data_IF_845753308793
#
_entry.id   IF_845753308793
#
_cell.length_a   1.000
_cell.length_b   1.000
_cell.length_c   1.000
_cell.angle_alpha   90.00
_cell.angle_beta   90.00
_cell.angle_gamma   90.00
#
_symmetry.space_group_name_H-M   'P 1'
#
loop_
_entity.id
_entity.type
_entity.pdbx_description
1 polymer ?
#
# COMPACT_ATOMS: atom_id res chain seq x y z
N UNK A 1 18.46 -48.34 -0.52
CA UNK A 1 18.76 -47.56 -1.63
C UNK A 1 17.83 -46.75 -2.27
N UNK A 2 16.31 -47.09 -1.70
CA UNK A 2 15.14 -46.29 -2.45
C UNK A 2 14.90 -44.94 -1.26
N UNK A 3 15.29 -44.91 -0.32
CA UNK A 3 14.99 -43.32 -0.34
C UNK A 3 15.96 -41.91 -0.28
N UNK A 4 17.14 -42.14 -1.39
CA UNK A 4 17.68 -40.88 -1.83
C UNK A 4 17.71 -40.71 -3.45
N UNK A 5 16.62 -41.59 -3.70
CA UNK A 5 16.18 -41.07 -5.26
C UNK A 5 15.11 -39.76 -5.51
N UNK A 6 14.04 -40.20 -4.31
CA UNK A 6 12.74 -38.64 -3.92
C UNK A 6 13.72 -37.67 -3.59
N UNK A 7 14.55 -37.42 -3.39
CA UNK A 7 15.22 -36.22 -2.78
C UNK A 7 16.01 -35.36 -4.11
N UNK A 8 16.07 -36.22 -4.89
CA UNK A 8 16.73 -35.48 -6.11
C UNK A 8 16.05 -34.80 -7.19
N UNK A 9 15.15 -35.43 -7.09
CA UNK A 9 13.63 -35.38 -8.07
C UNK A 9 12.34 -34.18 -7.96
N UNK A 10 12.85 -34.13 -6.17
CA UNK A 10 12.24 -32.67 -6.04
C UNK A 10 13.15 -31.42 -6.04
N UNK A 11 14.29 -31.73 -6.13
CA UNK A 11 15.33 -30.64 -6.16
C UNK A 11 15.44 -29.80 -7.35
N UNK A 12 15.20 -30.94 -8.54
CA UNK A 12 15.34 -30.52 -9.83
C UNK A 12 13.69 -30.23 -10.50
N UNK A 13 12.36 -30.57 -9.79
CA UNK A 13 11.09 -29.49 -9.90
C UNK A 13 11.37 -28.31 -9.98
N UNK A 14 12.00 -27.87 -8.38
CA UNK A 14 12.34 -26.64 -7.88
C UNK A 14 13.35 -26.00 -9.00
N UNK A 15 13.71 -26.41 -9.49
CA UNK A 15 14.88 -25.36 -10.80
C UNK A 15 13.95 -24.98 -11.91
N UNK A 16 12.92 -25.66 -12.44
CA UNK A 16 12.45 -25.49 -13.56
C UNK A 16 11.45 -24.14 -13.35
N UNK A 17 10.89 -23.76 -12.00
CA UNK A 17 9.66 -22.99 -12.30
C UNK A 17 9.80 -21.82 -11.72
N UNK A 18 11.72 -21.68 -11.68
CA UNK A 18 12.06 -20.43 -10.96
C UNK A 18 12.48 -19.59 -12.40
N UNK A 19 11.81 -20.16 -13.46
CA UNK A 19 12.80 -19.53 -14.74
C UNK A 19 11.72 -18.44 -15.73
N UNK A 20 10.47 -18.59 -16.02
CA UNK A 20 9.76 -17.66 -16.64
C UNK A 20 8.99 -16.62 -15.70
N UNK A 21 9.24 -16.16 -14.08
CA UNK A 21 9.04 -15.71 -13.29
C UNK A 21 10.45 -14.37 -13.74
N UNK A 22 11.33 -14.17 -13.55
CA UNK A 22 12.43 -13.85 -13.84
C UNK A 22 12.52 -12.81 -14.81
N UNK A 23 11.75 -13.30 -16.05
CA UNK A 23 11.72 -12.84 -17.57
C UNK A 23 10.49 -11.69 -17.93
N UNK A 24 9.50 -12.45 -17.09
CA UNK A 24 8.45 -11.28 -16.66
C UNK A 24 8.71 -10.21 -16.46
N UNK A 25 9.58 -10.51 -15.01
CA UNK A 25 9.74 -9.10 -14.28
C UNK A 25 10.95 -7.98 -14.55
N UNK A 26 11.64 -8.35 -15.84
CA UNK A 26 12.63 -7.87 -15.99
C UNK A 26 12.22 -7.34 -17.61
N UNK A 27 11.01 -7.24 -17.68
CA UNK A 27 10.67 -6.93 -18.86
C UNK A 27 9.15 -5.55 -18.38
N UNK A 28 8.76 -5.81 -16.92
CA UNK A 28 8.13 -4.62 -16.27
C UNK A 28 9.12 -3.60 -16.04
N UNK A 29 10.42 -3.72 -15.47
CA UNK A 29 11.50 -3.31 -14.44
C UNK A 29 12.09 -2.03 -15.95
N UNK A 30 12.20 -2.81 -17.42
CA UNK A 30 12.73 -2.21 -18.48
C UNK A 30 11.64 -1.18 -18.90
N UNK A 31 10.34 -1.26 -18.82
CA UNK A 31 9.40 -0.25 -19.39
C UNK A 31 8.93 0.70 -18.22
N UNK A 32 9.30 0.65 -17.06
CA UNK A 32 9.19 1.09 -15.81
C UNK A 32 10.09 2.42 -16.16
N UNK A 33 11.58 1.71 -16.69
CA UNK A 33 12.95 2.41 -16.62
C UNK A 33 12.63 3.75 -18.14
N UNK A 34 12.19 3.13 -19.09
CA UNK A 34 12.29 3.37 -20.08
C UNK A 34 10.87 4.85 -20.01
N UNK A 35 9.78 4.53 -19.05
CA UNK A 35 9.05 5.13 -18.59
C UNK A 35 9.38 6.96 -17.53
N UNK A 36 10.48 6.41 -16.95
CA UNK A 36 11.02 7.19 -16.64
C UNK A 36 11.84 8.14 -17.15
N UNK A 37 12.52 7.29 -18.12
CA UNK A 37 13.49 8.09 -19.28
C UNK A 37 12.72 9.37 -20.33
N UNK A 38 11.24 9.28 -20.60
CA UNK A 38 10.55 9.68 -21.09
C UNK A 38 9.90 11.12 -20.30
N UNK A 39 9.96 11.19 -18.93
CA UNK A 39 9.95 12.12 -17.81
C UNK A 39 11.11 12.62 -17.54
N UNK A 40 12.40 12.29 -18.03
CA UNK A 40 13.48 13.12 -17.36
C UNK A 40 14.10 12.83 -16.26
N UNK A 41 13.98 11.27 -15.38
CA UNK A 41 13.92 11.68 -14.11
C UNK A 41 14.94 10.08 -14.78
N UNK A 42 15.15 9.61 -15.37
CA UNK A 42 16.50 8.50 -16.36
C UNK A 42 17.28 9.34 -17.19
N UNK A 43 18.51 9.19 -17.30
CA UNK A 43 19.45 9.32 -18.37
C UNK A 43 18.85 8.52 -19.48
N UNK A 44 19.00 8.84 -20.95
CA UNK A 44 19.13 8.37 -22.05
C UNK A 44 20.18 7.04 -22.16
N UNK A 45 20.32 6.13 -21.90
CA UNK A 45 21.73 5.07 -22.09
C UNK A 45 21.12 4.00 -22.44
N UNK A 46 21.49 3.75 -23.80
CA UNK A 46 21.12 2.28 -23.89
C UNK A 46 22.16 1.00 -23.91
N UNK A 47 23.12 1.58 -22.93
CA UNK A 47 23.64 0.39 -22.73
C UNK A 47 23.52 0.26 -21.15
N UNK A 48 22.70 0.60 -20.50
CA UNK A 48 21.86 0.85 -19.19
C UNK A 48 21.67 -0.85 -18.46
N UNK A 49 22.83 -1.00 -17.73
CA UNK A 49 22.11 -2.34 -17.16
C UNK A 49 21.70 -2.51 -16.04
N UNK A 50 19.87 -2.76 -15.95
CA UNK A 50 18.86 -2.91 -14.48
C UNK A 50 19.49 -3.34 -13.67
N UNK A 51 20.83 -4.86 -14.09
CA UNK A 51 20.77 -5.53 -12.96
C UNK A 51 21.80 -5.14 -12.07
N UNK A 52 22.82 -4.10 -12.39
CA UNK A 52 23.76 -3.60 -11.62
C UNK A 52 23.60 -3.25 -10.63
N UNK A 53 24.12 -3.52 -9.75
CA UNK A 53 24.16 -2.62 -8.01
C UNK A 53 24.35 -1.31 -8.16
N UNK A 54 23.44 -0.64 -7.23
CA UNK A 54 23.61 0.40 -7.74
C UNK A 54 24.41 1.57 -6.65
N UNK A 55 24.82 2.70 -6.95
CA UNK A 55 25.50 3.73 -6.38
C UNK A 55 25.22 4.49 -5.38
N UNK A 56 26.17 4.83 -4.49
CA UNK A 56 25.14 5.83 -3.70
C UNK A 56 25.36 7.38 -4.36
N UNK A 57 26.30 7.52 -5.21
CA UNK A 57 25.93 8.68 -6.36
C UNK A 57 25.23 8.72 -7.44
N UNK A 58 24.92 7.48 -7.67
CA UNK A 58 23.74 7.23 -8.59
C UNK A 58 22.16 7.69 -8.02
N UNK A 59 22.19 6.99 -6.78
CA UNK A 59 20.43 7.50 -5.53
C UNK A 59 20.57 8.69 -5.65
N UNK A 60 21.94 9.34 -5.33
CA UNK A 60 21.84 11.06 -4.73
C UNK A 60 21.02 11.78 -5.91
N UNK A 61 21.99 11.11 -7.21
CA UNK A 61 21.14 12.02 -8.50
C UNK A 61 19.71 11.87 -8.64
N UNK A 62 19.33 10.42 -8.54
CA UNK A 62 17.99 10.15 -9.05
C UNK A 62 17.09 10.50 -7.99
N UNK A 63 17.25 11.12 -6.56
CA UNK A 63 16.70 11.48 -5.82
C UNK A 63 16.18 12.75 -5.74
N UNK A 64 17.35 13.85 -6.45
CA UNK A 64 17.18 14.90 -6.93
C UNK A 64 16.48 15.47 -7.91
N UNK A 65 16.63 14.19 -9.13
CA UNK A 65 15.64 14.91 -10.27
C UNK A 65 14.16 14.39 -9.67
N UNK A 66 14.02 13.19 -8.92
CA UNK A 66 12.74 12.81 -8.61
C UNK A 66 12.03 13.97 -7.87
N UNK A 67 13.06 14.74 -7.18
CA UNK A 67 12.58 16.03 -6.40
C UNK A 67 12.28 17.58 -7.25
N UNK A 68 12.60 16.97 -8.66
CA UNK A 68 13.03 18.21 -9.56
C UNK A 68 14.34 19.64 -9.13
N UNK A 69 14.83 18.84 -8.67
CA UNK A 69 16.04 19.86 -7.72
C UNK A 69 17.28 20.07 -9.26
N UNK A 70 16.76 19.54 -10.62
CA UNK A 70 17.87 19.43 -11.15
C UNK A 70 17.56 21.01 -12.27
N UNK A 71 16.16 21.76 -11.69
CA UNK A 71 15.21 22.39 -12.85
C UNK A 71 15.76 23.90 -11.69
N UNK A 72 15.83 23.78 -10.67
CA UNK A 72 16.04 24.78 -9.79
C UNK A 72 16.99 24.39 -8.88
N UNK A 73 18.43 24.63 -9.14
CA UNK A 73 19.86 24.44 -8.77
C UNK A 73 19.98 25.16 -7.51
N UNK A 74 19.01 25.33 -6.47
CA UNK A 74 19.37 26.17 -6.00
C UNK A 74 20.95 25.74 -4.44
N UNK A 75 21.69 26.22 -4.79
CA UNK A 75 22.75 25.45 -3.98
C UNK A 75 24.02 26.27 -3.55
N UNK A 76 23.37 27.75 -3.65
CA UNK A 76 23.91 29.41 -3.11
C UNK A 76 25.47 28.69 -2.46
N UNK A 77 26.08 27.99 -3.13
CA UNK A 77 27.75 28.05 -2.67
C UNK A 77 27.62 26.88 -1.61
N UNK A 78 26.95 26.07 -1.34
CA UNK A 78 26.83 25.19 -0.44
C UNK A 78 27.61 24.09 -0.70
N UNK A 79 28.45 23.64 0.22
CA UNK A 79 29.69 22.32 0.07
C UNK A 79 28.99 21.32 1.23
N UNK A 80 28.87 20.29 0.34
CA UNK A 80 28.51 19.36 1.91
C UNK A 80 29.78 18.90 2.50
N UNK A 81 30.81 19.52 2.55
CA UNK A 81 32.53 18.90 2.92
C UNK A 81 32.90 17.84 2.20
N UNK A 82 32.38 16.79 1.40
CA UNK A 82 32.50 15.43 1.09
C UNK A 82 33.65 15.84 -0.15
N UNK A 83 34.97 14.78 -0.33
CA UNK A 83 36.31 15.29 -1.19
C UNK A 83 36.09 14.25 -1.79
N UNK A 84 35.25 13.12 -2.18
CA UNK A 84 35.32 11.54 -2.81
C UNK A 84 34.65 11.89 -3.92
N UNK A 85 33.68 12.98 -3.97
CA UNK A 85 32.48 12.52 -4.94
C UNK A 85 32.90 12.96 -6.08
N UNK A 86 32.58 12.30 -7.44
CA UNK A 86 32.40 12.88 -8.42
C UNK A 86 32.15 14.02 -9.12
N UNK A 87 32.58 14.83 -9.90
CA UNK A 87 31.95 16.04 -10.38
C UNK A 87 30.64 16.10 -11.27
N UNK A 88 30.15 15.10 -11.91
CA UNK A 88 28.81 14.43 -12.06
C UNK A 88 28.18 14.38 -11.28
N UNK A 89 28.29 13.85 -10.14
CA UNK A 89 27.53 14.30 -8.64
C UNK A 89 27.36 14.83 -7.70
N UNK A 90 28.09 15.96 -7.78
CA UNK A 90 28.58 17.02 -6.79
C UNK A 90 27.53 17.75 -6.53
N UNK A 91 26.92 18.37 -7.54
CA UNK A 91 25.55 19.11 -7.50
C UNK A 91 24.76 18.12 -7.05
N UNK A 92 24.25 17.68 -7.19
CA UNK A 92 23.12 16.34 -6.53
C UNK A 92 23.80 16.26 -4.87
N UNK A 93 24.65 16.04 -4.53
CA UNK A 93 24.81 15.55 -3.71
C UNK A 93 25.33 16.44 -2.41
N UNK A 94 25.66 17.81 -2.71
CA UNK A 94 25.50 19.20 -2.11
C UNK A 94 24.15 19.49 -2.55
N UNK A 95 23.07 19.27 -3.13
CA UNK A 95 22.05 19.80 -3.22
C UNK A 95 20.58 18.79 -1.85
N UNK A 96 21.10 17.57 -2.00
CA UNK A 96 20.29 16.13 -1.12
C UNK A 96 20.76 16.31 0.14
N UNK A 97 22.54 16.84 0.55
CA UNK A 97 22.50 16.60 1.67
C UNK A 97 22.26 18.14 2.69
N UNK A 98 22.31 19.54 1.56
CA UNK A 98 21.71 20.75 2.30
C UNK A 98 20.28 20.61 2.98
N UNK A 99 19.54 19.48 2.66
CA UNK A 99 18.12 19.20 2.48
C UNK A 99 18.25 17.93 3.36
N UNK A 100 19.30 17.61 4.12
CA UNK A 100 19.08 16.25 5.16
C UNK A 100 18.46 15.10 4.48
N UNK A 101 18.39 14.97 3.34
CA UNK A 101 17.97 13.54 2.61
C UNK A 101 19.01 12.48 2.63
N UNK A 102 20.21 13.39 2.44
CA UNK A 102 21.57 11.83 2.22
C UNK A 102 22.40 12.69 3.59
N UNK A 103 23.46 11.92 3.75
CA UNK A 103 24.27 11.84 4.63
C UNK A 103 25.68 10.88 4.02
N UNK A 104 26.85 11.57 4.50
CA UNK A 104 28.22 11.25 4.25
C UNK A 104 28.88 9.93 4.98
N UNK A 105 28.99 9.05 4.86
CA UNK A 105 29.64 8.06 5.48
C UNK A 105 31.01 8.09 6.51
N UNK A 106 31.37 9.64 6.62
CA UNK A 106 31.94 10.58 7.77
C UNK A 106 31.86 12.21 7.29
N UNK A 107 32.18 13.10 8.18
CA UNK A 107 32.17 14.44 7.65
C UNK A 107 32.75 14.99 6.67
N UNK A 108 33.66 13.87 5.86
CA UNK A 108 34.49 14.51 4.99
C UNK A 108 34.36 13.74 3.44
N UNK A 109 33.50 11.85 3.77
CA UNK A 109 33.55 11.69 3.01
C UNK A 109 32.13 10.93 2.47
N UNK A 110 31.74 10.58 1.28
CA UNK A 110 30.21 10.10 0.74
C UNK A 110 30.25 8.89 0.27
N UNK A 111 31.11 8.34 0.29
CA UNK A 111 31.41 7.04 -0.55
C UNK A 111 30.82 6.56 -1.83
N UNK A 112 30.44 7.46 -3.07
CA UNK A 112 30.32 7.46 -4.23
C UNK A 112 29.73 6.30 -4.67
N UNK A 113 30.57 5.53 -4.82
CA UNK A 113 30.88 4.38 -5.56
C UNK A 113 29.93 3.14 -4.62
N UNK A 114 29.97 3.40 -3.30
CA UNK A 114 29.51 2.30 -2.25
C UNK A 114 28.05 1.85 -2.86
N UNK A 115 27.92 0.31 -2.29
CA UNK A 115 26.42 -0.35 -2.73
C UNK A 115 25.45 0.12 -1.68
N UNK A 116 24.51 -0.03 -2.57
CA UNK A 116 23.13 0.83 -1.78
C UNK A 116 22.28 -0.27 -1.39
N UNK A 117 21.84 -0.21 -0.11
CA UNK A 117 21.03 -1.30 0.47
C UNK A 117 19.82 -0.12 0.72
N UNK A 118 18.50 -1.58 0.73
CA UNK A 118 17.21 -1.07 1.24
C UNK A 118 17.08 0.12 1.85
N UNK A 119 17.42 0.16 2.85
CA UNK A 119 17.07 1.12 3.99
C UNK A 119 17.39 2.30 3.87
N UNK A 120 18.53 2.19 3.65
CA UNK A 120 19.48 3.39 3.11
C UNK A 120 18.62 4.18 2.18
N UNK A 121 18.45 3.91 0.87
CA UNK A 121 17.70 4.35 -0.02
C UNK A 121 16.25 4.58 0.26
N UNK A 122 15.24 3.73 0.61
CA UNK A 122 13.94 4.28 1.39
C UNK A 122 14.33 5.23 2.03
N UNK A 123 14.80 5.04 2.99
CA UNK A 123 15.47 6.56 3.95
C UNK A 123 15.97 7.78 3.46
N UNK A 124 16.41 7.75 2.61
CA UNK A 124 16.34 8.91 1.44
C UNK A 124 15.22 9.33 0.93
N UNK A 125 14.26 8.05 0.02
CA UNK A 125 13.17 8.73 -0.42
C UNK A 125 11.98 8.99 0.50
N UNK A 126 11.59 8.53 1.84
CA UNK A 126 11.35 8.82 2.92
C UNK A 126 11.15 10.48 3.66
N UNK A 127 12.77 10.90 3.50
CA UNK A 127 13.30 12.44 3.42
C UNK A 127 12.72 13.18 2.77
N UNK A 128 13.20 12.79 1.26
CA UNK A 128 12.85 13.61 0.42
C UNK A 128 10.96 13.75 0.41
N UNK A 129 10.04 12.74 0.63
CA UNK A 129 8.70 13.11 1.19
C UNK A 129 8.39 13.74 1.91
N UNK A 130 9.66 14.20 2.85
CA UNK A 130 8.78 14.75 3.93
C UNK A 130 8.63 14.06 5.40
N UNK A 131 8.90 12.82 5.24
CA UNK A 131 8.98 11.59 6.95
C UNK A 131 10.50 12.40 7.16
N UNK A 132 10.35 12.03 8.38
CA UNK A 132 11.92 12.12 9.23
C UNK A 132 12.23 11.08 10.34
N UNK A 133 13.17 10.54 10.06
CA UNK A 133 13.68 9.49 11.11
C UNK A 133 14.36 10.41 12.29
N UNK A 134 14.11 11.55 12.82
CA UNK A 134 14.75 12.44 13.51
C UNK A 134 13.69 12.77 14.85
N UNK A 135 12.05 12.79 13.94
CA UNK A 135 11.01 13.20 14.65
C UNK A 135 10.30 11.81 15.00
N UNK A 136 10.92 10.55 14.37
CA UNK A 136 10.23 9.31 14.89
C UNK A 136 9.15 8.85 13.52
N UNK A 137 9.12 9.06 12.85
CA UNK A 137 8.20 8.77 11.65
C UNK A 137 8.51 7.20 11.41
N UNK A 138 10.27 6.99 11.23
CA UNK A 138 10.36 5.84 10.57
C UNK A 138 11.83 6.07 11.38
N UNK A 139 12.39 4.43 11.59
CA UNK A 139 13.72 4.33 11.84
C UNK A 139 14.47 3.81 10.97
N UNK A 140 16.32 4.39 10.82
CA UNK A 140 16.42 4.11 9.49
C UNK A 140 17.01 2.31 9.15
N UNK A 141 16.84 1.58 10.82
CA UNK A 141 17.20 0.34 9.98
C UNK A 141 15.70 0.12 9.56
N UNK A 142 14.49 0.32 9.57
CA UNK A 142 13.20 -0.37 9.04
C UNK A 142 12.46 0.48 8.19
N UNK A 143 13.61 1.50 7.12
CA UNK A 143 13.07 2.48 6.55
C UNK A 143 12.23 1.83 5.09
N UNK A 144 12.57 0.49 4.74
CA UNK A 144 12.30 -0.11 3.71
C UNK A 144 10.86 -0.98 3.89
N UNK A 145 10.96 -1.51 5.11
CA UNK A 145 9.45 -2.07 5.56
C UNK A 145 8.66 -0.65 5.79
N UNK A 146 8.96 0.36 6.34
CA UNK A 146 7.86 1.54 6.45
C UNK A 146 7.66 1.83 5.25
N UNK A 147 8.40 1.75 4.20
CA UNK A 147 8.25 2.70 2.70
C UNK A 147 7.11 1.72 2.09
N UNK A 148 7.53 0.64 2.61
CA UNK A 148 6.25 -1.02 1.83
C UNK A 148 4.81 -0.54 2.67
N UNK A 149 5.33 -0.54 3.81
CA UNK A 149 3.76 -0.50 4.60
C UNK A 149 2.87 0.78 4.29
N UNK A 150 3.57 1.77 4.05
CA UNK A 150 2.45 2.90 3.83
C UNK A 150 2.57 3.37 2.01
N UNK A 151 2.59 2.03 1.36
CA UNK A 151 2.51 2.10 -0.52
C UNK A 151 3.28 3.10 -0.83
N UNK A 152 4.29 3.43 -0.36
CA UNK A 152 5.25 4.33 -1.56
C UNK A 152 6.01 3.48 -2.78
N UNK A 153 6.84 1.92 -2.27
CA UNK A 153 7.10 0.94 -2.37
C UNK A 153 6.34 -0.02 -2.88
N UNK A 154 5.65 -0.76 -4.22
CA UNK A 154 5.03 -1.83 -4.51
C UNK A 154 5.08 -3.02 -3.93
N UNK A 155 6.57 -3.25 -3.45
CA UNK A 155 7.23 -4.04 -2.56
C UNK A 155 8.23 -3.96 -1.51
N UNK A 156 8.51 -4.83 -0.56
CA UNK A 156 9.62 -4.62 0.16
C UNK A 156 10.67 -4.68 -0.56
N UNK A 157 11.48 -3.66 -0.36
CA UNK A 157 12.79 -3.84 -0.90
C UNK A 157 13.79 -4.66 -0.16
N UNK A 158 14.62 -5.42 -0.06
CA UNK A 158 15.48 -5.97 0.46
C UNK A 158 16.70 -6.40 0.04
N UNK A 159 18.07 -6.10 1.05
CA UNK A 159 19.77 -6.34 0.79
C UNK A 159 20.07 -5.43 -0.31
N UNK A 160 21.04 -5.66 -1.27
CA UNK A 160 21.57 -4.86 -1.84
C UNK A 160 20.80 -4.28 -3.29
N UNK A 161 20.75 -3.07 -3.79
CA UNK A 161 19.54 -2.57 -4.65
C UNK A 161 20.33 -2.64 -5.97
N UNK A 162 19.68 -3.22 -6.99
CA UNK A 162 20.06 -2.93 -8.30
C UNK A 162 19.63 -1.63 -9.10
N UNK A 163 20.15 -1.31 -10.20
CA UNK A 163 19.68 -0.05 -10.89
C UNK A 163 18.31 0.00 -11.06
N UNK A 164 17.81 -1.19 -11.70
CA UNK A 164 16.29 -1.97 -11.93
C UNK A 164 15.21 -1.33 -10.47
N UNK A 165 15.84 -1.65 -9.25
CA UNK A 165 14.88 -1.54 -8.04
C UNK A 165 15.14 -0.27 -7.70
N UNK A 166 15.83 0.63 -7.70
CA UNK A 166 15.78 2.29 -7.84
C UNK A 166 14.97 2.68 -8.94
N UNK A 167 14.69 1.91 -10.20
CA UNK A 167 13.98 2.71 -11.28
C UNK A 167 12.57 2.43 -10.59
N UNK A 168 12.34 1.00 -10.49
CA UNK A 168 11.01 0.25 -10.10
C UNK A 168 10.22 1.20 -8.78
N UNK A 169 11.40 1.52 -8.21
CA UNK A 169 10.52 2.19 -6.11
C UNK A 169 10.31 3.80 -6.81
N UNK A 170 11.53 4.53 -7.91
CA UNK A 170 10.56 5.84 -8.40
C UNK A 170 9.42 5.54 -9.11
N UNK A 171 9.72 4.86 -9.91
CA UNK A 171 8.08 4.77 -10.65
C UNK A 171 7.16 4.90 -9.17
N UNK A 172 7.33 3.53 -8.79
CA UNK A 172 6.02 3.63 -7.40
C UNK A 172 5.70 5.24 -6.94
N UNK A 173 7.28 6.32 -6.93
CA UNK A 173 6.75 6.88 -5.99
C UNK A 173 5.89 8.34 -6.90
N UNK A 174 5.59 8.24 -7.89
CA UNK A 174 5.58 9.00 -8.91
C UNK A 174 3.96 9.52 -8.55
N UNK A 175 3.09 8.47 -7.98
CA UNK A 175 1.68 8.49 -7.32
C UNK A 175 1.77 8.82 -6.23
N UNK A 176 2.44 9.07 -5.36
CA UNK A 176 2.66 8.69 -3.51
C UNK A 176 2.91 10.36 -3.42
N UNK A 177 1.80 10.15 -2.46
CA UNK A 177 1.90 12.03 -2.23
C UNK A 177 3.01 12.63 -1.10
N UNK A 178 3.50 13.55 -0.98
CA UNK A 178 4.14 14.10 0.31
C UNK A 178 3.31 14.08 1.60
N UNK A 179 4.19 13.94 2.38
CA UNK A 179 4.23 13.77 3.73
C UNK A 179 2.79 15.43 4.36
N UNK A 180 1.59 14.55 4.94
CA UNK A 180 0.57 15.82 5.37
C UNK A 180 -0.44 16.89 3.78
N UNK A 181 0.23 16.15 2.40
CA UNK A 181 -0.53 16.92 1.47
C UNK A 181 -1.07 15.88 0.39
N UNK A 182 -2.41 16.54 -0.66
CA UNK A 182 -2.42 15.83 -1.53
C UNK A 182 -1.65 15.54 -2.97
N UNK A 183 -0.55 16.72 -2.95
CA UNK A 183 0.23 16.64 -3.89
C UNK A 183 0.92 15.30 -4.48
N UNK A 184 1.18 14.32 -5.07
CA UNK A 184 1.73 13.44 -5.69
C UNK A 184 2.96 14.19 -5.81
N UNK A 185 3.89 12.97 -6.31
CA UNK A 185 5.27 13.57 -6.89
C UNK A 185 5.46 13.81 -8.22
N UNK A 186 4.37 12.89 -9.09
CA UNK A 186 4.16 13.48 -10.22
C UNK A 186 3.44 14.88 -10.60
N UNK A 187 2.59 15.29 -9.93
CA UNK A 187 1.88 16.44 -10.23
C UNK A 187 3.04 17.56 -9.27
N UNK A 188 4.08 17.41 -8.91
CA UNK A 188 4.97 18.15 -8.87
C UNK A 188 6.01 18.21 -9.45
N UNK A 189 6.58 17.45 -10.19
CA UNK A 189 7.32 17.00 -11.27
C UNK A 189 6.87 18.42 -12.59
N UNK A 190 5.17 18.15 -12.51
CA UNK A 190 4.55 18.68 -13.96
C UNK A 190 4.58 20.25 -13.46
N UNK A 191 4.24 20.58 -12.11
CA UNK A 191 4.12 21.99 -11.39
C UNK A 191 5.52 22.89 -11.52
N UNK A 192 6.87 22.06 -11.67
CA UNK A 192 8.02 22.45 -11.65
C UNK A 192 8.33 22.00 -13.02
N UNK A 193 7.68 21.76 -13.90
CA UNK A 193 8.19 21.84 -15.83
C UNK A 193 9.63 21.29 -16.00
N UNK A 194 9.30 19.72 -15.02
CA UNK A 194 10.52 18.44 -15.29
C UNK A 194 10.09 17.54 -16.32
N UNK A 195 8.57 17.38 -16.05
CA UNK A 195 7.79 16.86 -17.34
C UNK A 195 6.42 17.21 -17.85
N UNK A 196 6.28 17.00 -18.51
CA UNK A 196 4.44 17.64 -19.69
C UNK A 196 3.08 16.73 -18.89
N UNK A 197 2.15 17.79 -18.40
CA UNK A 197 1.51 16.54 -18.70
C UNK A 197 1.00 15.14 -19.65
N UNK A 198 1.26 15.73 -20.84
CA UNK A 198 0.80 15.33 -21.94
C UNK A 198 2.03 14.16 -22.17
N UNK A 199 3.44 13.80 -21.73
CA UNK A 199 4.42 12.97 -21.81
C UNK A 199 3.50 11.89 -20.50
N UNK A 200 3.00 12.45 -19.64
CA UNK A 200 2.64 11.97 -18.27
C UNK A 200 1.26 10.79 -19.06
N UNK A 201 0.40 12.19 -19.56
CA UNK A 201 -0.42 11.05 -20.19
C UNK A 201 -0.66 10.16 -21.03
N UNK A 202 0.40 10.34 -22.22
CA UNK A 202 0.87 8.98 -22.71
C UNK A 202 1.09 8.34 -22.46
N UNK A 203 2.16 8.27 -21.32
CA UNK A 203 2.51 7.32 -20.24
C UNK A 203 1.33 6.67 -19.51
N UNK A 204 -0.30 7.01 -19.62
CA UNK A 204 -1.00 6.29 -19.10
C UNK A 204 -1.16 6.76 -17.72
N UNK A 205 -0.11 7.67 -17.05
CA UNK A 205 -0.02 8.31 -15.61
C UNK A 205 -0.94 9.25 -15.10
N UNK A 206 -1.51 9.56 -16.08
CA UNK A 206 -2.77 10.41 -15.61
C UNK A 206 -4.34 9.81 -15.99
N UNK A 207 -5.15 9.48 -14.86
CA UNK A 207 -6.08 8.74 -14.89
C UNK A 207 -6.14 7.40 -15.33
N UNK A 208 -4.99 6.97 -14.91
CA UNK A 208 -5.06 5.28 -15.02
C UNK A 208 -5.83 4.36 -14.46
N UNK A 209 -6.07 3.65 -15.22
CA UNK A 209 -6.86 2.31 -15.14
C UNK A 209 -5.53 1.19 -14.74
N UNK A 210 -5.31 0.99 -13.34
CA UNK A 210 -4.98 0.11 -13.13
C UNK A 210 -5.02 -1.56 -13.36
N UNK A 211 -4.24 -2.32 -13.60
CA UNK A 211 -4.27 -3.62 -13.80
C UNK A 211 -4.15 -4.04 -12.24
N UNK A 212 -5.51 -5.58 -12.19
CA UNK A 212 -4.80 -6.10 -10.93
C UNK A 212 -3.65 -6.23 -10.11
N UNK A 213 -2.96 -6.77 -10.66
CA UNK A 213 -1.17 -6.57 -10.56
C UNK A 213 -0.70 -4.81 -10.09
N UNK A 214 -0.83 -4.23 -10.64
CA UNK A 214 -0.87 -3.21 -9.82
C UNK A 214 -1.56 -2.36 -8.93
N UNK A 215 -2.95 -2.73 -8.79
CA UNK A 215 -3.58 -2.28 -7.79
C UNK A 215 -3.06 -3.40 -6.85
N UNK A 216 -2.69 -4.56 -6.12
CA UNK A 216 -1.86 -5.47 -5.62
C UNK A 216 -0.69 -4.95 -5.06
N UNK A 217 0.16 -4.45 -5.63
CA UNK A 217 1.27 -3.96 -5.31
C UNK A 217 1.63 -2.68 -4.45
N UNK A 218 0.11 -2.10 -4.71
CA UNK A 218 -0.09 -0.66 -4.30
C UNK A 218 -0.64 -0.83 -3.19
N UNK A 219 -1.73 -1.21 -3.14
CA UNK A 219 -3.00 -1.28 -2.12
C UNK A 219 -3.60 -2.49 -0.99
N UNK A 220 -2.50 -3.58 -1.70
CA UNK A 220 -2.49 -4.99 -0.32
C UNK A 220 -2.04 -4.61 0.87
N UNK A 221 -1.25 -3.53 0.96
CA UNK A 221 -0.63 -2.99 2.10
C UNK A 221 -1.39 -2.56 2.97
N UNK A 222 -3.02 -1.55 2.51
CA UNK A 222 -3.82 -1.17 2.72
C UNK A 222 -5.03 -1.80 3.10
N UNK A 223 -4.86 -3.11 3.24
CA UNK A 223 -6.11 -4.15 4.20
C UNK A 223 -4.91 -5.48 4.87
N UNK A 224 -5.80 -5.54 5.49
CA UNK A 224 -5.85 -6.66 6.38
C UNK A 224 -6.68 -7.76 7.13
N UNK A 225 -5.66 -8.88 7.45
CA UNK A 225 -6.70 -9.66 7.77
C UNK A 225 -7.67 -9.52 9.60
N UNK A 226 -8.49 -9.39 9.86
CA UNK A 226 -9.51 -8.55 11.48
C UNK A 226 -9.67 -10.22 12.27
N UNK A 227 -9.08 -10.59 12.92
CA UNK A 227 -9.09 -11.37 13.91
C UNK A 227 -9.92 -11.14 14.57
N UNK A 228 -11.34 -12.07 15.17
CA UNK A 228 -12.42 -11.58 16.08
C UNK A 228 -11.89 -12.58 17.21
N UNK A 229 -12.28 -11.79 18.76
CA UNK A 229 -12.82 -12.63 20.03
C UNK A 229 -14.04 -12.35 20.53
N UNK A 230 -14.32 -13.39 20.79
CA UNK A 230 -15.99 -13.42 21.68
C UNK A 230 -16.24 -13.43 23.22
N UNK A 231 -15.03 -14.39 23.60
CA UNK A 231 -14.66 -14.31 24.94
C UNK A 231 -13.54 -13.86 25.62
N UNK A 232 -13.31 -13.71 26.45
CA UNK A 232 -12.51 -13.31 27.61
C UNK A 232 -11.49 -14.55 27.75
N UNK A 233 -11.67 -15.68 27.74
CA UNK A 233 -11.21 -16.99 27.17
C UNK A 233 -10.14 -17.13 25.73
N UNK A 234 -11.02 -16.93 24.97
CA UNK A 234 -10.46 -16.97 23.79
C UNK A 234 -9.28 -15.69 23.63
N UNK A 235 -9.57 -14.59 24.08
CA UNK A 235 -8.40 -12.97 24.41
C UNK A 235 -7.78 -13.81 25.43
N UNK A 236 -7.54 -14.81 26.21
CA UNK A 236 -6.40 -15.11 26.81
C UNK A 236 -5.94 -16.12 26.19
N UNK A 237 -6.55 -17.45 25.41
CA UNK A 237 -5.70 -18.14 24.97
C UNK A 237 -4.89 -17.59 23.45
N UNK A 238 -5.38 -16.60 23.04
CA UNK A 238 -5.06 -15.92 21.41
C UNK A 238 -5.61 -16.47 20.86
N UNK A 239 -6.43 -17.38 20.58
CA UNK A 239 -7.21 -17.80 19.78
C UNK A 239 -8.63 -17.24 19.02
N UNK A 240 -8.83 -17.07 18.25
CA UNK A 240 -9.97 -15.84 17.14
C UNK A 240 -10.98 -16.87 17.11
N UNK A 241 -12.30 -16.56 17.26
CA UNK A 241 -13.27 -17.14 16.66
C UNK A 241 -13.83 -17.10 15.15
N UNK A 242 -13.30 -16.30 14.64
CA UNK A 242 -13.54 -15.78 13.22
C UNK A 242 -12.13 -15.01 12.65
N UNK A 243 -12.49 -14.96 11.54
CA UNK A 243 -11.48 -14.15 10.25
C UNK A 243 -12.09 -13.69 9.63
N UNK A 244 -12.25 -12.41 9.41
CA UNK A 244 -12.61 -11.25 8.70
C UNK A 244 -11.75 -10.71 7.82
N UNK A 245 -11.91 -9.59 6.85
CA UNK A 245 -11.47 -8.64 6.13
C UNK A 245 -11.67 -7.15 6.89
N UNK A 246 -10.31 -6.04 6.53
CA UNK A 246 -10.55 -4.54 6.59
C UNK A 246 -9.37 -4.12 5.67
N UNK A 247 -10.07 -2.49 5.71
CA UNK A 247 -9.02 -1.74 4.99
C UNK A 247 -8.72 -0.60 5.65
N UNK A 248 -7.81 0.19 5.30
CA UNK A 248 -7.75 1.30 6.51
C UNK A 248 -7.99 2.57 5.28
N UNK A 249 -8.94 3.84 5.49
CA UNK A 249 -9.24 4.91 4.75
C UNK A 249 -8.56 5.97 5.37
N UNK A 250 -7.56 6.21 5.98
CA UNK A 250 -6.82 7.32 6.90
C UNK A 250 -5.40 6.70 6.93
N UNK A 251 -4.12 7.30 6.85
CA UNK A 251 -2.72 7.47 7.71
C UNK A 251 -2.81 7.19 9.07
N UNK A 252 -3.57 7.86 9.73
CA UNK A 252 -3.62 7.29 11.41
C UNK A 252 -4.82 6.45 12.12
N UNK A 253 -4.65 5.43 10.90
CA UNK A 253 -5.75 4.01 11.50
C UNK A 253 -6.72 4.08 11.82
N UNK A 254 -7.82 5.33 10.57
CA UNK A 254 -9.07 4.82 10.66
C UNK A 254 -9.71 3.73 9.55
N UNK A 255 -10.40 2.90 9.69
CA UNK A 255 -10.05 1.73 8.84
C UNK A 255 -11.58 0.89 8.55
N UNK A 256 -12.35 0.73 7.66
CA UNK A 256 -13.67 0.15 7.77
C UNK A 256 -13.89 -1.53 7.73
N UNK A 257 -15.08 -2.01 8.01
CA UNK A 257 -15.23 -3.39 7.80
C UNK A 257 -16.78 -3.54 7.78
N UNK A 258 -17.15 -4.80 7.58
CA UNK A 258 -18.81 -5.08 8.13
C UNK A 258 -18.70 -5.17 9.25
N UNK A 259 -20.43 -4.89 9.70
CA UNK A 259 -20.85 -4.29 10.98
C UNK A 259 -21.14 -5.94 11.48
N UNK A 260 -21.85 -7.27 10.46
CA UNK A 260 -21.54 -8.71 11.26
C UNK A 260 -20.51 -9.20 11.40
N UNK A 261 -19.13 -8.44 11.08
CA UNK A 261 -17.59 -9.18 11.18
C UNK A 261 -17.90 -8.42 12.76
N UNK A 262 -18.29 -7.66 13.40
CA UNK A 262 -17.35 -7.43 14.65
C UNK A 262 -18.48 -7.27 15.59
N UNK A 263 -19.94 -7.76 15.39
CA UNK A 263 -21.19 -7.24 16.28
C UNK A 263 -20.99 -8.32 17.42
N UNK A 264 -20.87 -9.32 17.60
CA UNK A 264 -20.07 -9.87 19.18
C UNK A 264 -19.03 -9.97 19.15
N UNK A 265 -18.31 -9.88 18.74
CA UNK A 265 -16.80 -9.13 19.46
C UNK A 265 -16.79 -8.18 20.94
N UNK A 266 -16.05 -8.44 21.23
CA UNK A 266 -14.94 -8.00 22.69
C UNK A 266 -14.11 -7.89 22.33
N UNK A 267 -12.72 -8.24 21.25
CA UNK A 267 -11.60 -7.49 21.03
C UNK A 267 -11.56 -7.89 19.73
N UNK A 268 -11.10 -7.39 18.89
CA UNK A 268 -10.44 -7.39 17.59
C UNK A 268 -9.03 -7.09 17.27
N UNK A 269 -8.27 -7.96 16.30
CA UNK A 269 -6.52 -7.67 16.03
C UNK A 269 -6.82 -7.22 14.73
N UNK A 270 -6.15 -6.37 13.81
CA UNK A 270 -5.76 -6.15 12.48
C UNK A 270 -4.29 -6.72 11.98
N UNK A 271 -4.22 -7.97 11.52
CA UNK A 271 -2.82 -8.36 10.98
C UNK A 271 -2.49 -7.82 9.69
N UNK A 272 -1.38 -7.11 9.08
CA UNK A 272 -1.04 -6.52 8.12
C UNK A 272 -0.31 -7.66 7.34
N UNK A 273 -0.12 -7.70 6.08
CA UNK A 273 0.64 -8.21 4.75
C UNK A 273 1.71 -8.54 5.49
N UNK A 274 2.72 -7.56 6.10
CA UNK A 274 4.13 -8.19 6.57
C UNK A 274 4.26 -8.66 7.75
N UNK A 275 2.89 -9.32 8.69
CA UNK A 275 2.82 -9.97 9.79
C UNK A 275 2.27 -9.07 10.80
N UNK A 276 2.60 -7.55 11.10
CA UNK A 276 2.45 -6.82 11.91
C UNK A 276 1.15 -6.68 12.48
N UNK A 277 0.67 -7.18 13.89
CA UNK A 277 -0.52 -7.09 14.37
C UNK A 277 -0.78 -5.97 14.93
N UNK A 278 -2.12 -5.21 14.98
CA UNK A 278 -2.88 -4.42 15.66
C UNK A 278 -3.73 -4.49 16.74
N UNK A 279 -4.07 -3.89 17.42
CA UNK A 279 -5.15 -3.69 18.20
C UNK A 279 -6.28 -2.80 17.61
N UNK A 280 -7.69 -3.27 17.57
CA UNK A 280 -8.83 -2.36 17.34
C UNK A 280 -9.25 -1.69 18.42
N UNK A 281 -8.87 -0.02 18.80
CA UNK A 281 -9.37 0.44 19.50
C UNK A 281 -11.04 1.21 19.66
N UNK A 282 -11.15 1.21 19.05
CA UNK A 282 -12.75 1.91 18.87
C UNK A 282 -13.19 1.45 17.87
N UNK A 283 -14.60 1.75 17.42
CA UNK A 283 -16.04 1.50 16.50
C UNK A 283 -16.42 3.09 16.91
N UNK A 284 -16.12 3.71 15.58
CA UNK A 284 -16.55 5.01 15.26
C UNK A 284 -17.76 5.21 15.08
N UNK A 285 -18.10 4.57 14.05
CA UNK A 285 -19.50 4.60 13.16
C UNK A 285 -20.22 2.84 13.35
N UNK A 286 -20.84 2.11 12.82
CA UNK A 286 -21.58 1.22 12.87
C UNK A 286 -22.94 1.46 11.84
N UNK A 287 -23.81 0.08 11.33
CA UNK A 287 -24.83 0.46 11.27
C UNK A 287 -25.45 -0.91 10.39
N UNK A 288 -26.17 -1.10 11.52
CA UNK A 288 -26.56 -2.89 11.20
C UNK A 288 -27.42 -2.93 10.16
N UNK A 289 -28.35 -2.15 9.58
CA UNK A 289 -29.01 -2.21 8.01
C UNK A 289 -28.42 -2.38 7.21
N UNK A 290 -26.99 -1.19 6.82
CA UNK A 290 -26.65 -1.44 5.92
C UNK A 290 -24.99 -2.24 6.12
N UNK A 291 -24.81 -2.88 7.18
CA UNK A 291 -23.80 -3.99 7.68
C UNK A 291 -22.20 -3.06 7.04
N UNK A 292 -22.26 -2.10 7.96
CA UNK A 292 -20.78 -1.17 7.71
C UNK A 292 -20.77 -0.95 9.50
N UNK A 293 -19.23 -1.18 9.35
CA UNK A 293 -18.30 -0.53 10.54
C UNK A 293 -17.01 0.50 10.44
N UNK A 294 -17.04 1.30 11.01
CA UNK A 294 -15.58 2.66 10.36
C UNK A 294 -14.63 2.21 11.97
N UNK A 295 -13.83 1.56 12.19
CA UNK A 295 -13.07 1.26 13.45
C UNK A 295 -11.66 2.02 13.35
N UNK A 296 -11.54 2.39 14.79
CA UNK A 296 -10.02 3.06 14.82
C UNK A 296 -8.80 1.71 15.49
N UNK A 297 -8.03 1.65 14.11
CA UNK A 297 -7.16 0.50 14.90
C UNK A 297 -5.85 1.47 15.49
N UNK A 298 -4.95 0.88 16.57
CA UNK A 298 -4.00 1.29 17.19
C UNK A 298 -2.87 1.37 16.23
N UNK A 299 -1.87 2.74 16.48
CA UNK A 299 -0.61 2.77 15.72
C UNK A 299 0.43 1.99 16.41
N UNK A 300 0.00 1.58 17.62
CA UNK A 300 1.46 1.06 18.10
C UNK A 300 1.09 -0.46 17.79
N UNK A 301 1.45 -1.50 17.64
CA UNK A 301 1.48 -3.23 17.65
C UNK A 301 1.61 -3.91 18.48
N UNK A 302 1.87 -4.87 18.51
CA UNK A 302 2.03 -6.14 19.67
C UNK A 302 3.11 -6.07 20.21
N UNK A 303 3.75 -5.76 19.23
CA UNK A 303 5.63 -5.38 19.38
C UNK A 303 5.88 -4.15 20.02
N UNK A 304 4.98 -3.53 20.72
CA UNK A 304 4.96 -2.15 21.04
C UNK A 304 5.83 -1.09 19.59
N UNK A 305 5.63 -1.09 18.87
CA UNK A 305 6.30 -0.59 18.09
C UNK A 305 5.44 0.29 16.87
N UNK A 306 5.58 1.55 17.15
CA UNK A 306 3.89 2.94 16.58
C UNK A 306 4.75 2.81 15.21
N UNK A 307 4.01 3.26 14.40
CA UNK A 307 3.53 3.64 12.88
C UNK A 307 3.59 4.81 12.89
N UNK A 308 4.01 5.58 12.40
CA UNK A 308 3.56 7.12 11.89
C UNK A 308 2.57 7.25 11.01
N UNK A 309 2.74 6.07 9.96
CA UNK A 309 1.07 6.23 8.92
C UNK A 309 1.10 4.72 8.74
N UNK A 310 -0.13 4.42 7.87
CA UNK A 310 -0.62 3.23 7.07
C UNK A 310 -1.02 3.61 5.76
N UNK A 311 -1.00 2.84 5.05
CA UNK A 311 -1.30 3.22 3.58
C UNK A 311 -2.68 2.76 3.51
N UNK A 312 -3.18 3.65 2.83
CA UNK A 312 -5.01 3.47 2.78
C UNK A 312 -5.13 4.15 1.55
N UNK A 313 -6.86 3.71 1.53
CA UNK A 313 -7.36 3.95 0.43
C UNK A 313 -8.21 4.72 -0.01
N UNK A 314 -8.85 5.79 -0.85
CA UNK A 314 -9.40 6.73 -1.24
C UNK A 314 -10.76 6.20 -1.06
N UNK A 315 -11.69 7.17 -0.77
CA UNK A 315 -13.26 6.40 -1.05
C UNK A 315 -14.22 7.77 -1.87
N UNK A 316 -14.25 6.84 -2.86
CA UNK A 316 -15.25 7.71 -3.74
C UNK A 316 -17.13 7.50 -4.42
N UNK A 317 -16.85 6.48 -3.49
CA UNK A 317 -19.00 6.10 -3.38
C UNK A 317 -19.50 5.30 -4.87
N UNK A 318 -20.56 5.53 -5.46
CA UNK A 318 -21.17 4.80 -6.21
C UNK A 318 -22.09 6.15 -7.04
N UNK A 319 -21.47 6.76 -7.27
CA UNK A 319 -22.56 8.10 -8.12
C UNK A 319 -21.93 7.62 -9.75
N UNK A 320 -20.94 6.78 -9.85
CA UNK A 320 -20.09 7.00 -11.32
C UNK A 320 -20.40 5.29 -11.63
N UNK A 321 -20.19 4.74 -11.10
CA UNK A 321 -20.31 3.24 -11.26
C UNK A 321 -21.53 2.60 -12.60
N UNK A 322 -21.12 1.91 -13.16
CA UNK A 322 -22.10 1.41 -14.32
C UNK A 322 -21.92 0.02 -14.17
N UNK A 323 -22.92 -0.97 -14.97
CA UNK A 323 -22.89 -2.00 -15.13
C UNK A 323 -21.89 -2.68 -16.16
N UNK A 324 -20.60 -3.30 -16.22
CA UNK A 324 -19.48 -3.75 -16.67
C UNK A 324 -18.07 -3.11 -16.79
N UNK A 325 -18.22 -2.40 -15.62
CA UNK A 325 -17.68 -1.44 -15.11
C UNK A 325 -16.25 -2.71 -14.25
N UNK A 326 -14.78 -2.57 -14.70
CA UNK A 326 -14.06 -3.43 -13.74
C UNK A 326 -13.84 -3.12 -12.19
N UNK A 327 -13.60 -3.99 -11.71
CA UNK A 327 -13.77 -3.99 -10.30
C UNK A 327 -12.66 -5.06 -10.01
N UNK A 328 -12.18 -4.44 -8.55
CA UNK A 328 -11.36 -5.56 -7.81
C UNK A 328 -11.67 -5.75 -6.26
N UNK A 329 -11.45 -7.15 -5.68
CA UNK A 329 -11.43 -7.31 -4.54
C UNK A 329 -10.51 -7.19 -3.72
N UNK A 330 -10.36 -6.74 -2.52
CA UNK A 330 -9.06 -7.38 -2.04
C UNK A 330 -9.75 -7.89 -0.19
N UNK A 331 -9.60 -8.73 0.00
CA UNK A 331 -9.52 -9.14 1.09
C UNK A 331 -8.67 -10.41 1.70
N UNK A 332 -9.03 -11.21 2.91
CA UNK A 332 -8.54 -12.41 3.81
C UNK A 332 -9.16 -13.55 3.15
N UNK A 333 -9.00 -13.98 1.47
CA UNK A 333 -10.36 -15.41 2.05
C UNK A 333 -9.58 -16.52 2.55
N UNK A 334 -10.66 -17.10 2.78
CA UNK A 334 -10.69 -18.45 3.82
C UNK A 334 -9.30 -18.44 4.40
N UNK A 335 -9.17 -16.79 5.43
CA UNK A 335 -8.23 -17.39 6.04
C UNK A 335 -6.24 -17.37 5.26
N UNK A 336 -6.47 -17.40 4.09
CA UNK A 336 -5.10 -18.26 3.21
C UNK A 336 -4.29 -16.71 2.89
N UNK A 337 -4.41 -15.31 3.65
CA UNK A 337 -3.71 -14.64 3.46
C UNK A 337 -4.40 -13.52 2.28
N UNK A 338 -4.16 -11.93 2.91
CA UNK A 338 -4.74 -10.81 1.37
C UNK A 338 -4.21 -11.27 0.53
N UNK A 339 -5.71 -11.10 -0.79
CA UNK A 339 -5.47 -11.63 -2.01
C UNK A 339 -6.49 -10.09 -2.57
N UNK A 340 -6.33 -10.31 -3.87
CA UNK A 340 -6.83 -9.56 -4.78
C UNK A 340 -7.68 -10.41 -5.76
N UNK A 341 -9.36 -10.20 -6.07
CA UNK A 341 -9.87 -10.61 -7.17
C UNK A 341 -10.24 -9.69 -8.21
N UNK A 342 -10.60 -9.82 -9.19
CA UNK A 342 -10.84 -9.74 -10.17
C UNK A 342 -12.13 -9.44 -10.97
N UNK A 343 -13.13 -8.56 -11.37
CA UNK A 343 -14.53 -8.64 -12.20
C UNK A 343 -14.71 -7.60 -12.76
N UNK A 344 -16.02 -7.44 -12.99
CA UNK A 344 -16.86 -6.40 -13.10
C UNK A 344 -18.54 -6.14 -12.11
N UNK A 345 -18.91 -5.01 -12.33
CA UNK A 345 -19.98 -4.39 -11.95
C UNK A 345 -20.92 -5.35 -13.08
N UNK A 346 -21.97 -6.13 -11.91
CA UNK A 346 -23.05 -6.53 -12.47
C UNK A 346 -24.46 -6.03 -12.67
N UNK A 347 -24.82 -5.10 -11.29
CA UNK A 347 -25.60 -4.25 -11.03
C UNK A 347 -25.08 -3.06 -9.94
N UNK A 348 -25.65 -2.55 -10.49
CA UNK A 348 -25.26 -0.76 -9.30
C UNK A 348 -26.00 -0.39 -8.24
N UNK A 349 -27.31 -1.52 -8.05
CA UNK A 349 -28.20 -1.64 -7.29
C UNK A 349 -28.91 -2.34 -7.04
N UNK A 350 -28.80 -3.56 -6.30
CA UNK A 350 -29.82 -4.90 -6.24
C UNK A 350 -30.34 -4.86 -4.35
N UNK A 351 -31.88 -4.43 -4.71
CA UNK A 351 -32.09 -4.95 -3.67
C UNK A 351 -32.34 -5.74 -2.80
N UNK A 352 -32.28 -5.84 -1.51
CA UNK A 352 -32.39 -7.06 -0.90
C UNK A 352 -32.23 -7.25 0.72
N UNK A 353 -33.73 -7.64 1.06
CA UNK A 353 -34.34 -7.52 2.28
C UNK A 353 -33.32 -7.51 2.98
N UNK A 354 -31.99 -8.50 3.49
CA UNK A 354 -31.27 -8.46 4.74
C UNK A 354 -30.39 -6.65 4.58
N UNK A 355 -30.31 -6.03 4.06
CA UNK A 355 -29.86 -4.79 3.66
C UNK A 355 -30.62 -3.84 3.33
N UNK A 356 -30.36 -2.58 4.53
CA UNK A 356 -31.09 -1.40 4.31
C UNK A 356 -30.67 -0.52 2.56
N UNK A 357 -29.68 -0.71 2.33
CA UNK A 357 -29.47 -0.41 1.13
C UNK A 357 -29.06 -1.25 -0.18
N UNK A 358 -29.39 -1.03 -1.62
CA UNK A 358 -29.35 -1.82 -2.33
C UNK A 358 -28.06 -1.91 -2.70
N UNK A 359 -27.77 -3.38 -2.83
CA UNK A 359 -26.17 -3.66 -2.84
C UNK A 359 -25.54 -3.68 -4.48
N UNK A 360 -24.33 -3.41 -4.18
CA UNK A 360 -23.35 -4.23 -5.66
C UNK A 360 -23.34 -5.32 -5.76
N UNK A 361 -24.00 -5.78 -6.85
CA UNK A 361 -23.64 -7.31 -7.62
C UNK A 361 -22.19 -6.63 -8.83
N UNK A 362 -21.23 -7.94 -8.08
CA UNK A 362 -20.41 -7.73 -9.13
C UNK A 362 -19.46 -9.44 -9.30
N UNK A 363 -18.85 -9.48 -9.73
CA UNK A 363 -18.30 -11.07 -10.18
C UNK A 363 -16.39 -11.07 -9.65
N UNK A 364 -16.15 -10.23 -9.09
CA UNK A 364 -14.65 -10.23 -8.53
C UNK A 364 -15.01 -11.34 -7.13
N UNK A 365 -14.58 -12.99 -7.72
CA UNK A 365 -14.83 -13.62 -6.53
C UNK A 365 -13.99 -13.19 -4.90
N UNK A 366 -15.08 -13.45 -3.99
CA UNK A 366 -15.05 -13.59 -2.96
C UNK A 366 -15.36 -15.00 -1.92
N UNK A 367 -14.81 -15.12 -1.23
CA UNK A 367 -15.16 -16.17 -0.22
C UNK A 367 -15.15 -15.55 1.36
N UNK A 368 -15.45 -16.42 2.23
CA UNK A 368 -16.06 -16.66 3.63
C UNK A 368 -13.87 -16.18 4.47
N UNK A 369 -14.11 -15.13 4.87
CA UNK A 369 -12.81 -14.20 5.54
C UNK A 369 -12.77 -12.85 4.92
N UNK A 370 -13.73 -13.04 3.99
CA UNK A 370 -13.18 -11.75 2.66
C UNK A 370 -14.30 -10.26 2.91
N UNK A 371 -15.44 -10.64 4.41
CA UNK A 371 -16.45 -9.92 4.79
C UNK A 371 -15.48 -9.20 5.09
N UNK A 372 -15.81 -7.68 4.86
CA UNK A 372 -15.34 -6.45 5.26
C UNK A 372 -13.67 -5.58 4.39
N UNK A 373 -13.66 -6.57 3.09
CA UNK A 373 -12.78 -5.79 2.48
C UNK A 373 -13.25 -5.45 1.38
N UNK A 374 -12.35 -4.68 0.77
CA UNK A 374 -12.54 -3.32 -0.10
C UNK A 374 -12.85 -3.90 -1.29
N UNK A 375 -13.59 -3.10 -2.13
CA UNK A 375 -14.50 -3.34 -3.14
C UNK A 375 -13.93 -1.82 -4.34
N UNK A 376 -12.91 -1.82 -5.22
CA UNK A 376 -12.26 -0.98 -5.81
C UNK A 376 -12.82 -0.94 -7.11
N UNK A 377 -12.80 0.23 -7.60
CA UNK A 377 -12.45 0.60 -9.15
C UNK A 377 -11.37 0.50 -9.82
N UNK A 378 -11.31 0.83 -11.25
CA UNK A 378 -10.17 0.94 -11.53
C UNK A 378 -9.24 1.51 -11.76
N UNK A 379 -9.24 2.83 -11.07
CA UNK A 379 -8.15 3.51 -10.85
C UNK A 379 -7.81 3.70 -9.11
N UNK A 380 -8.20 2.43 -8.33
CA UNK A 380 -7.80 2.22 -6.90
C UNK A 380 -8.69 2.62 -5.98
N UNK A 381 -9.66 2.99 -5.98
CA UNK A 381 -10.57 3.80 -5.43
C UNK A 381 -11.78 2.87 -4.82
N UNK A 382 -12.27 3.23 -3.22
CA UNK A 382 -13.34 2.44 -2.77
C UNK A 382 -14.53 2.70 -3.23
N UNK A 383 -15.21 1.88 -3.81
CA UNK A 383 -16.93 2.33 -4.46
C UNK A 383 -18.02 1.23 -3.65
N UNK A 384 -17.29 0.44 -2.30
CA UNK A 384 -18.25 -0.70 -1.80
C UNK A 384 -16.93 -1.36 -0.89
N UNK A 385 -17.95 -2.21 -0.17
CA UNK A 385 -17.27 -3.36 0.93
C UNK A 385 -17.87 -4.54 0.78
N UNK A 386 -16.98 -5.83 0.36
CA UNK A 386 -17.71 -6.85 0.09
C UNK A 386 -18.10 -7.14 1.64
N UNK A 387 -19.45 -8.33 1.12
CA UNK A 387 -20.42 -8.55 2.40
C UNK A 387 -20.59 -10.11 2.07
N UNK A 388 -20.89 -10.65 0.96
CA UNK A 388 -21.49 -11.67 1.02
C UNK A 388 -21.32 -12.14 -0.39
N UNK A 389 -21.63 -12.99 -0.77
CA UNK A 389 -22.12 -13.81 -2.38
C UNK A 389 -24.20 -14.30 -2.27
N UNK A 390 -24.25 -14.15 -3.01
CA UNK A 390 -25.71 -14.81 -3.95
C UNK A 390 -25.64 -16.48 -3.51
N UNK A 391 -26.40 -16.35 -2.83
CA UNK A 391 -26.26 -17.97 -2.41
C UNK A 391 -27.38 -18.95 -3.42
N UNK A 392 -27.80 -18.37 -4.42
CA UNK A 392 -28.67 -19.01 -5.93
C UNK A 392 -27.51 -18.76 -7.35
N UNK A 393 -27.06 -17.62 -7.32
CA UNK A 393 -26.02 -17.45 -8.33
C UNK A 393 -24.65 -18.12 -8.35
N UNK A 394 -24.22 -18.33 -9.33
CA UNK A 394 -22.73 -18.54 -9.61
C UNK A 394 -22.07 -17.12 -9.95
N UNK A 395 -20.64 -16.81 -9.86
CA UNK A 395 -20.27 -15.48 -9.92
C UNK A 395 -20.92 -14.16 -9.65
N UNK A 396 -21.58 -14.24 -8.24
CA UNK A 396 -22.49 -13.62 -7.99
C UNK A 396 -22.44 -12.89 -6.45
N UNK A 397 -21.18 -11.73 -6.41
CA UNK A 397 -20.81 -11.24 -4.55
C UNK A 397 -21.36 -10.31 -4.68
N UNK A 398 -21.57 -9.98 -3.37
CA UNK A 398 -22.68 -8.88 -3.14
C UNK A 398 -21.09 -7.79 -2.26
N UNK A 399 -21.51 -6.55 -2.57
CA UNK A 399 -20.95 -5.25 -1.60
C UNK A 399 -21.66 -4.26 -1.41
N UNK A 400 -21.63 -3.73 0.06
CA UNK A 400 -22.35 -2.44 0.65
C UNK A 400 -21.82 -1.31 -0.34
N UNK A 401 -22.64 -0.45 -0.12
CA UNK A 401 -21.81 0.66 -1.23
C UNK A 401 -20.89 1.35 0.50
N UNK A 402 -20.14 2.66 0.10
CA UNK A 402 -19.32 3.17 1.35
C UNK A 402 -19.86 4.59 0.81
N UNK A 403 -20.61 4.38 0.45
CA UNK A 403 -21.32 6.03 0.24
C UNK A 403 -21.42 6.59 2.06
N UNK A 404 -22.26 5.74 2.55
CA UNK A 404 -22.75 5.88 4.07
C UNK A 404 -21.59 6.17 5.09
N UNK A 405 -20.20 5.39 4.76
CA UNK A 405 -19.00 6.02 5.81
C UNK A 405 -18.79 7.12 5.23
N UNK A 406 -18.28 7.74 3.83
CA UNK A 406 -18.17 9.45 3.25
C UNK A 406 -19.25 10.23 3.83
N UNK A 407 -19.95 9.68 4.66
CA UNK A 407 -21.71 11.33 5.05
C UNK A 407 -21.15 10.87 6.59
N UNK A 408 -20.32 9.90 7.01
CA UNK A 408 -20.46 9.70 8.80
C UNK A 408 -19.45 10.98 9.29
N UNK A 409 -20.20 10.98 10.67
CA UNK A 409 -19.16 12.05 11.34
C UNK A 409 -18.06 10.98 12.46
N UNK A 410 -16.74 10.85 11.74
CA UNK A 410 -15.44 10.11 12.62
C UNK A 410 -14.94 10.90 13.23
N UNK A 411 -15.57 12.13 13.62
CA UNK A 411 -14.31 13.20 14.91
C UNK A 411 -15.32 12.54 16.26
N UNK A 412 -16.08 11.55 16.25
CA UNK A 412 -16.91 10.89 17.76
C UNK A 412 -15.55 10.22 18.85
N UNK A 413 -15.44 10.20 19.79
CA UNK A 413 -14.98 9.21 20.65
C UNK A 413 -14.88 8.15 20.47
N UNK A 414 -16.36 7.24 20.04
CA UNK A 414 -16.55 5.82 20.04
C UNK A 414 -16.60 5.52 20.89
N UNK A 415 -17.19 4.08 20.44
CA UNK A 415 -16.81 3.09 21.35
C UNK A 415 -16.12 1.51 21.61
N UNK A 416 -15.89 1.22 22.40
CA UNK A 416 -15.17 -0.27 22.82
C UNK A 416 -16.01 -1.42 21.80
N UNK A 417 -15.61 -2.25 21.40
CA UNK A 417 -16.46 -3.93 20.84
C UNK A 417 -17.51 -3.87 21.90
N UNK A 418 -16.66 -4.57 23.21
CA UNK A 418 -17.80 -4.48 24.38
C UNK A 418 -19.04 -3.64 24.61
N UNK A 419 -18.66 -2.18 24.04
CA UNK A 419 -20.05 -1.36 24.58
C UNK A 419 -20.82 -1.62 23.10
N UNK A 420 -20.56 -1.65 22.10
CA UNK A 420 -20.90 -1.84 21.06
C UNK A 420 -21.93 -3.34 21.00
N UNK A 421 -21.35 -4.41 21.77
CA UNK A 421 -22.05 -5.87 21.38
C UNK A 421 -23.24 -5.32 22.82
N UNK A 422 -22.98 -4.76 23.66
CA UNK A 422 -23.90 -4.98 24.80
C UNK A 422 -24.88 -3.94 24.45
N UNK A 423 -24.67 -2.59 23.37
CA UNK A 423 -25.85 -1.51 22.99
C UNK A 423 -26.60 -2.08 22.11
N UNK A 424 -26.14 -3.26 21.20
CA UNK A 424 -27.33 -4.24 20.33
C UNK A 424 -27.69 -5.08 20.92
N UNK A 425 -27.21 -5.53 22.23
CA UNK A 425 -27.96 -6.92 22.85
C UNK A 425 -29.08 -6.60 23.78
N UNK A 426 -29.24 -5.35 23.98
CA UNK A 426 -30.52 -3.94 24.67
C UNK A 426 -31.32 -4.06 23.64
N UNK A 427 -30.91 -3.70 22.47
CA UNK A 427 -32.44 -3.26 21.41
C UNK A 427 -32.88 -4.74 21.13
N UNK A 428 -32.07 -5.63 21.05
CA UNK A 428 -32.96 -6.88 20.86
C UNK A 428 -33.90 -7.46 22.02
N UNK A 429 -34.23 -7.04 23.07
CA UNK A 429 -34.46 -7.11 24.37
C UNK A 429 -36.13 -6.32 24.80
N UNK A 430 -36.22 -4.85 24.44
CA UNK A 430 -36.86 -4.56 23.53
C UNK A 430 -38.24 -4.84 22.45
#
# INVERSE_FOLDING_TARGET
MKKRLFSALCAVMLLICAVPMASAQTGDTARRADALTVLHLLSEDPSRDLTKPATRAQAAVLLVRLAGGEKKPDTDGWFAGFRDVPDWARTAVNYANRRGWISGVSNVQFDPNGHLNADAWCAMLLRMLGYSDKTGDFEISDAAAFAWRIGLTGRQLIGILSVGDLAESIYDALDFCYKGTETTVLSRLMDLGVCTASAANALGLLNKDYTARQLADRYLSAAFQLSLYETEEQVHDEVSSADASGFFISADGLAVTNYHSIEDSIKATATLLNGETYEVERVLYYDTGIDIAVIKVSRTNQSRRTTSAFNHLDLVGTADIRPGDPVYAIGNPLGLGLAISSGIIGSTAHELDRYALPCIVNSADISRGSSGGALMNAHGQVIGVTSGAYTYGNNMYLAVPVDPVMAADLTVSGWTLKEVKAIEAAKDKD
#
